data_IF_774829615048
#
_entry.id   IF_774829615048
#
_cell.length_a   1.000
_cell.length_b   1.000
_cell.length_c   1.000
_cell.angle_alpha   90.00
_cell.angle_beta   90.00
_cell.angle_gamma   90.00
#
_symmetry.space_group_name_H-M   'P 1'
#
loop_
_entity.id
_entity.type
_entity.pdbx_description
1 polymer ?
#
# COMPACT_ATOMS: atom_id res chain seq x y z
N UNK A 1 6.07 47.32 12.83
CA UNK A 1 5.24 47.37 11.83
C UNK A 1 5.98 46.82 10.44
N UNK A 2 5.36 45.73 9.55
CA UNK A 2 5.42 45.41 8.32
C UNK A 2 4.48 44.21 8.05
N UNK A 3 3.58 44.66 7.58
CA UNK A 3 2.47 43.89 6.96
C UNK A 3 2.85 43.48 5.69
N UNK A 4 2.58 41.88 5.61
CA UNK A 4 2.26 41.37 4.42
C UNK A 4 1.75 40.41 3.56
N UNK A 5 0.87 41.16 3.21
CA UNK A 5 -0.47 40.63 2.58
C UNK A 5 -0.35 40.28 0.97
N UNK A 6 -0.43 38.73 1.12
CA UNK A 6 -0.33 38.42 -0.67
C UNK A 6 -2.10 37.84 -0.82
N UNK A 7 -2.76 38.84 -1.53
CA UNK A 7 -4.07 37.39 -1.85
C UNK A 7 -3.47 37.42 -3.13
N UNK A 8 -4.29 36.55 -3.51
CA UNK A 8 -4.13 35.78 -5.02
C UNK A 8 -5.59 34.69 -5.50
N UNK A 9 -6.86 35.89 -5.52
CA UNK A 9 -8.15 35.29 -6.70
C UNK A 9 -7.20 34.02 -7.51
N UNK A 10 -7.93 32.84 -8.17
CA UNK A 10 -9.10 32.86 -8.12
C UNK A 10 -9.43 32.65 -9.82
N UNK A 11 -9.54 31.08 -10.11
CA UNK A 11 -10.32 30.88 -11.47
C UNK A 11 -10.77 29.66 -11.61
N UNK A 12 -12.10 29.72 -11.43
CA UNK A 12 -13.02 28.97 -12.24
C UNK A 12 -13.04 28.53 -13.17
N UNK A 13 -12.17 27.22 -13.58
CA UNK A 13 -13.74 26.53 -15.10
C UNK A 13 -14.04 25.78 -15.33
N UNK A 14 -14.99 25.09 -15.58
CA UNK A 14 -16.11 23.92 -15.46
C UNK A 14 -15.56 23.20 -16.98
N UNK A 15 -15.92 21.85 -16.57
CA UNK A 15 -15.94 21.01 -18.21
C UNK A 15 -16.43 19.73 -17.67
N UNK A 16 -17.54 19.99 -18.62
CA UNK A 16 -18.22 19.07 -19.51
C UNK A 16 -18.45 17.65 -19.26
N UNK A 17 -19.12 16.77 -18.55
CA UNK A 17 -19.28 15.57 -18.86
C UNK A 17 -19.73 15.27 -20.12
N UNK A 18 -19.28 13.47 -20.47
CA UNK A 18 -20.03 12.92 -21.25
C UNK A 18 -20.33 11.30 -20.69
N UNK A 19 -21.24 10.88 -20.74
CA UNK A 19 -21.97 9.58 -19.92
C UNK A 19 -22.15 8.68 -21.37
N UNK A 20 -21.12 7.71 -21.51
CA UNK A 20 -21.34 6.52 -22.69
C UNK A 20 -22.26 5.13 -22.22
N UNK A 21 -23.26 5.08 -22.41
CA UNK A 21 -23.79 3.90 -21.61
C UNK A 21 -23.10 2.35 -22.55
N UNK A 22 -24.20 1.19 -21.95
CA UNK A 22 -24.52 -0.19 -22.93
C UNK A 22 -23.10 -0.84 -23.45
N UNK A 23 -23.63 -2.19 -22.72
CA UNK A 23 -23.25 -3.56 -23.04
C UNK A 23 -23.40 -4.17 -22.16
N UNK A 24 -24.58 -5.25 -22.69
CA UNK A 24 -24.70 -6.21 -21.00
C UNK A 24 -24.76 -7.73 -22.29
N UNK A 25 -24.06 -8.28 -22.43
CA UNK A 25 -24.48 -9.50 -22.78
C UNK A 25 -23.58 -11.05 -21.98
N UNK A 26 -24.94 -11.57 -21.59
CA UNK A 26 -25.22 -13.27 -21.23
C UNK A 26 -24.46 -14.17 -22.02
N UNK A 27 -23.80 -15.04 -21.92
CA UNK A 27 -24.12 -16.47 -22.21
C UNK A 27 -24.23 -17.48 -21.46
N UNK A 28 -25.04 -18.16 -21.91
CA UNK A 28 -25.23 -19.40 -21.43
C UNK A 28 -24.36 -20.73 -21.54
N UNK A 29 -24.30 -21.60 -20.04
CA UNK A 29 -24.25 -22.57 -19.86
C UNK A 29 -23.98 -23.80 -21.53
N UNK A 30 -22.38 -24.88 -20.31
CA UNK A 30 -22.53 -25.67 -20.60
C UNK A 30 -21.78 -27.06 -19.75
N UNK A 31 -22.69 -28.04 -19.37
CA UNK A 31 -22.43 -28.82 -18.52
C UNK A 31 -21.78 -30.11 -19.05
N UNK A 32 -20.62 -30.14 -18.24
CA UNK A 32 -19.50 -31.15 -19.10
C UNK A 32 -19.90 -31.93 -17.40
N UNK A 33 -20.04 -32.98 -17.52
CA UNK A 33 -19.92 -34.35 -16.57
C UNK A 33 -18.41 -34.82 -16.64
N UNK A 34 -17.57 -34.96 -15.63
CA UNK A 34 -16.83 -35.78 -16.07
C UNK A 34 -16.37 -36.87 -14.87
N UNK A 35 -15.42 -37.54 -14.65
CA UNK A 35 -15.70 -39.31 -13.53
C UNK A 35 -15.38 -38.63 -12.66
N UNK A 36 -15.64 -39.31 -11.71
CA UNK A 36 -15.27 -40.05 -10.23
C UNK A 36 -13.56 -40.84 -10.26
N UNK A 37 -12.99 -40.01 -9.92
CA UNK A 37 -11.97 -40.52 -9.48
C UNK A 37 -11.45 -40.15 -7.81
N UNK A 38 -11.47 -41.38 -7.21
CA UNK A 38 -11.00 -41.58 -5.67
C UNK A 38 -9.43 -40.69 -5.53
N UNK A 39 -9.25 -40.19 -4.43
CA UNK A 39 -7.74 -39.79 -3.75
C UNK A 39 -7.07 -38.46 -3.82
N UNK A 40 -6.93 -38.58 -2.64
CA UNK A 40 -5.69 -37.48 -1.39
C UNK A 40 -6.75 -36.20 -1.02
N UNK A 41 -6.50 -36.03 -0.14
CA UNK A 41 -6.90 -35.25 1.02
C UNK A 41 -6.81 -33.16 0.76
N UNK A 42 -7.73 -32.79 1.06
CA UNK A 42 -7.63 -31.10 1.32
C UNK A 42 -6.18 -30.46 1.89
N UNK A 43 -5.36 -30.95 1.32
CA UNK A 43 -4.33 -30.44 2.14
C UNK A 43 -2.71 -30.04 1.44
N UNK A 44 -2.67 -29.61 -0.23
CA UNK A 44 -1.29 -29.33 -0.14
C UNK A 44 -1.13 -27.98 -1.49
N UNK A 45 -2.60 -28.04 -2.35
CA UNK A 45 -2.43 -26.97 -3.55
C UNK A 45 -2.76 -25.34 -3.21
N UNK A 46 -2.89 -24.90 -2.10
CA UNK A 46 -3.63 -23.74 -2.13
C UNK A 46 -2.35 -22.56 -1.54
N UNK A 47 -1.14 -22.65 -2.00
CA UNK A 47 -0.16 -21.91 -1.04
C UNK A 47 0.89 -21.27 -2.21
N UNK A 48 -0.07 -21.27 -4.03
CA UNK A 48 1.78 -20.93 -4.57
C UNK A 48 1.37 -19.39 -5.23
N UNK A 49 -0.49 -18.87 -4.97
CA UNK A 49 -0.55 -17.79 -5.24
C UNK A 49 -0.28 -16.20 -3.64
N UNK A 50 0.85 -16.53 -3.55
CA UNK A 50 1.36 -15.39 -2.39
C UNK A 50 2.39 -14.88 -3.09
N UNK A 51 2.34 -14.12 -4.30
CA UNK A 51 4.11 -13.61 -4.73
C UNK A 51 4.14 -13.16 -5.86
N UNK A 52 2.70 -13.07 -6.57
CA UNK A 52 2.89 -11.87 -7.57
C UNK A 52 2.40 -10.40 -7.19
N UNK A 53 4.21 -10.15 -6.86
CA UNK A 53 4.51 -9.10 -6.26
C UNK A 53 3.11 -7.70 -6.80
N UNK A 54 2.09 -6.86 -6.54
CA UNK A 54 1.73 -6.14 -7.48
C UNK A 54 2.41 -5.42 -8.36
N UNK A 55 2.15 -5.35 -9.11
CA UNK A 55 2.96 -3.46 -9.71
C UNK A 55 3.07 -2.57 -9.32
N UNK A 56 4.05 -1.61 -9.54
CA UNK A 56 4.62 -0.49 -8.35
C UNK A 56 3.12 0.64 -8.95
N UNK A 57 2.78 0.90 -10.33
CA UNK A 57 2.13 1.24 -10.61
C UNK A 57 1.01 1.44 -10.10
N UNK A 58 0.67 -0.35 -10.02
CA UNK A 58 -0.99 -0.39 -9.53
C UNK A 58 -0.88 -0.17 -7.72
N UNK A 59 -0.09 -0.62 -6.94
CA UNK A 59 0.18 -0.26 -5.56
C UNK A 59 -0.11 1.72 -5.65
N UNK A 60 0.21 1.95 -6.23
CA UNK A 60 0.40 4.05 -6.19
C UNK A 60 -1.16 3.82 -6.43
N UNK A 61 -1.71 3.62 -7.67
CA UNK A 61 -3.29 3.91 -7.99
C UNK A 61 -3.81 3.64 -7.01
N UNK A 62 -3.85 2.40 -6.26
CA UNK A 62 -4.63 2.04 -4.92
C UNK A 62 -4.26 2.61 -3.72
N UNK A 63 -3.45 3.84 -3.89
CA UNK A 63 -2.90 4.15 -2.41
C UNK A 63 -3.66 5.67 -2.81
N UNK A 64 -3.21 6.59 -4.24
CA UNK A 64 -3.94 7.97 -4.85
C UNK A 64 -5.79 7.30 -4.36
N UNK A 65 -6.34 6.35 -5.00
CA UNK A 65 -7.60 6.31 -4.99
C UNK A 65 -8.25 6.56 -3.61
N UNK A 66 -7.66 5.91 -2.34
CA UNK A 66 -8.09 5.70 -1.30
C UNK A 66 -7.91 7.22 -0.58
N UNK A 67 -6.79 7.73 -1.37
CA UNK A 67 -7.01 9.09 -0.11
C UNK A 67 -7.93 10.33 -1.12
N UNK A 68 -7.93 10.11 -2.54
CA UNK A 68 -8.99 10.62 -2.88
C UNK A 68 -10.41 10.30 -2.77
N UNK A 69 -10.86 8.83 -2.04
CA UNK A 69 -11.86 8.89 -1.82
C UNK A 69 -12.47 9.20 -0.24
N UNK A 70 -11.35 9.57 0.41
CA UNK A 70 -11.67 9.99 1.70
C UNK A 70 -11.39 11.83 1.95
N UNK A 71 -10.71 12.51 1.04
CA UNK A 71 -10.12 13.52 1.23
C UNK A 71 -10.78 14.43 0.07
N UNK A 72 -11.65 13.54 -0.89
CA UNK A 72 -12.30 14.48 -1.72
C UNK A 72 -11.01 14.96 -2.86
N UNK A 73 -9.66 14.55 -3.03
CA UNK A 73 -8.64 15.14 -3.67
C UNK A 73 -9.12 15.68 -5.02
N UNK A 74 -8.86 17.11 -5.79
CA UNK A 74 -8.85 17.83 -7.17
C UNK A 74 -7.83 16.89 -7.47
N UNK A 75 -7.59 16.98 -9.14
CA UNK A 75 -6.94 16.72 -10.49
C UNK A 75 -5.55 17.27 -10.09
N UNK A 76 -5.20 18.74 -9.84
CA UNK A 76 -4.03 18.47 -9.50
C UNK A 76 -3.19 18.29 -8.09
N UNK A 77 -4.15 17.93 -6.80
CA UNK A 77 -3.26 17.72 -5.69
C UNK A 77 -3.08 15.67 -6.49
N UNK A 78 -3.96 15.32 -7.05
CA UNK A 78 -3.92 13.69 -7.33
C UNK A 78 -2.72 13.51 -8.22
N UNK A 79 -2.49 14.72 -9.25
CA UNK A 79 -1.26 14.22 -9.71
C UNK A 79 0.08 14.32 -8.83
N UNK A 80 0.19 15.58 -8.22
CA UNK A 80 1.45 15.65 -7.30
C UNK A 80 1.64 14.42 -6.00
N UNK A 81 0.42 13.93 -5.32
CA UNK A 81 0.28 13.05 -5.04
C UNK A 81 0.91 11.43 -5.31
N UNK A 82 0.62 11.53 -6.66
CA UNK A 82 0.74 10.44 -7.49
C UNK A 82 2.53 10.45 -7.23
N UNK A 83 3.46 11.92 -8.09
CA UNK A 83 4.36 12.26 -8.22
C UNK A 83 5.03 11.85 -7.11
N UNK A 84 4.57 11.98 -5.69
CA UNK A 84 5.39 11.76 -4.36
C UNK A 84 5.43 10.44 -3.99
N UNK A 85 4.14 9.38 -4.38
CA UNK A 85 4.24 8.10 -4.40
C UNK A 85 5.35 7.38 -5.37
N UNK A 86 5.36 7.93 -6.32
CA UNK A 86 6.47 7.39 -7.40
C UNK A 86 8.47 7.44 -6.79
N UNK A 87 8.62 8.42 -6.13
CA UNK A 87 9.79 8.73 -5.80
C UNK A 87 9.37 8.49 -4.28
N UNK A 88 8.58 8.22 -3.58
CA UNK A 88 8.73 7.17 -2.47
C UNK A 88 9.20 5.72 -2.80
N UNK A 89 8.52 4.94 -3.52
CA UNK A 89 8.72 3.51 -3.89
C UNK A 89 9.40 3.62 -4.35
N UNK A 90 10.74 4.47 -5.43
CA UNK A 90 11.40 3.98 -6.00
C UNK A 90 12.87 4.38 -4.88
N UNK A 91 12.72 5.05 -3.81
CA UNK A 91 13.28 5.23 -2.52
C UNK A 91 13.39 4.24 -1.43
N UNK A 92 12.21 3.48 -1.07
CA UNK A 92 11.67 2.63 -0.43
C UNK A 92 12.13 0.70 -0.80
N UNK A 93 12.62 1.01 -2.54
CA UNK A 93 12.94 0.03 -3.10
C UNK A 93 14.41 -0.28 -2.49
N UNK A 94 15.12 0.62 -3.37
CA UNK A 94 16.14 1.34 -2.69
C UNK A 94 17.01 0.80 -1.55
N UNK A 95 15.92 0.76 -0.60
CA UNK A 95 16.33 0.73 0.88
C UNK A 95 15.72 -1.10 1.23
N UNK A 96 15.16 -1.33 0.66
CA UNK A 96 14.78 -2.78 1.12
C UNK A 96 16.15 -3.78 0.71
N UNK A 97 16.22 -3.95 1.53
CA UNK A 97 17.56 -5.35 1.40
C UNK A 97 17.71 -6.62 0.41
N UNK A 98 18.33 -6.08 -0.63
CA UNK A 98 18.42 -6.84 -2.15
C UNK A 98 18.18 -8.54 -1.63
N UNK A 99 17.21 -9.31 -1.55
CA UNK A 99 17.95 -11.09 -1.40
C UNK A 99 17.60 -11.70 -0.04
N UNK A 100 17.36 -10.59 1.36
CA UNK A 100 17.33 -11.97 2.32
C UNK A 100 16.46 -13.21 2.34
N UNK A 101 17.03 -14.11 2.00
CA UNK A 101 15.60 -15.47 2.38
C UNK A 101 14.83 -15.23 2.86
N UNK A 102 13.51 -16.07 2.82
CA UNK A 102 12.23 -15.74 3.16
C UNK A 102 12.45 -17.08 4.71
N UNK A 103 12.29 -15.83 6.18
CA UNK A 103 12.34 -17.04 6.74
C UNK A 103 12.50 -18.70 6.87
N UNK A 104 11.32 -18.68 6.36
CA UNK A 104 10.39 -20.25 6.17
C UNK A 104 11.75 -20.72 5.18
N UNK A 105 12.31 -20.35 4.04
CA UNK A 105 13.48 -20.93 3.23
C UNK A 105 14.92 -20.69 3.09
N UNK A 106 14.85 -20.11 4.69
CA UNK A 106 16.30 -20.25 4.80
C UNK A 106 16.84 -21.27 5.18
N UNK A 107 17.79 -21.46 4.79
CA UNK A 107 19.04 -22.70 5.17
C UNK A 107 19.26 -21.94 6.92
N UNK A 108 19.44 -23.67 7.68
CA UNK A 108 20.29 -22.93 9.74
C UNK A 108 21.42 -22.53 9.47
N UNK A 109 22.15 -22.27 7.99
CA UNK A 109 23.38 -21.23 7.80
C UNK A 109 22.85 -20.25 7.76
N UNK A 110 21.85 -19.95 6.67
CA UNK A 110 21.72 -18.60 6.21
C UNK A 110 20.75 -18.05 7.25
N UNK A 111 20.20 -18.82 8.09
CA UNK A 111 19.42 -17.98 9.65
C UNK A 111 20.62 -17.43 10.40
N UNK A 112 21.75 -17.92 10.49
CA UNK A 112 23.00 -17.46 11.63
C UNK A 112 23.35 -15.59 10.42
N UNK A 113 23.63 -16.58 9.32
CA UNK A 113 23.72 -14.71 8.66
C UNK A 113 22.72 -13.65 8.76
N UNK A 114 21.79 -13.73 9.72
CA UNK A 114 21.08 -12.69 10.21
C UNK A 114 21.42 -11.26 9.69
N UNK A 115 21.05 -10.72 9.11
CA UNK A 115 21.87 -9.05 9.38
C UNK A 115 21.43 -8.81 10.80
N UNK A 116 22.43 -8.48 11.45
CA UNK A 116 22.64 -7.55 12.97
C UNK A 116 21.32 -7.14 13.11
N UNK A 117 21.39 -6.84 14.12
CA UNK A 117 20.22 -6.20 15.24
C UNK A 117 20.33 -4.80 14.73
N UNK A 118 21.42 -4.09 14.57
CA UNK A 118 21.94 -2.31 14.36
C UNK A 118 21.03 -2.35 13.10
N UNK A 119 22.02 -3.08 12.03
CA UNK A 119 20.97 -2.69 10.67
C UNK A 119 19.71 -3.06 10.38
N UNK A 120 19.26 -3.92 11.07
CA UNK A 120 17.18 -3.89 10.71
C UNK A 120 16.77 -2.35 11.65
N UNK A 121 17.81 -2.03 12.64
CA UNK A 121 17.24 -0.74 13.53
C UNK A 121 17.23 0.43 12.49
N UNK A 122 18.64 0.68 11.79
CA UNK A 122 18.94 1.64 10.99
C UNK A 122 17.74 1.70 9.91
N UNK A 123 18.00 0.42 9.30
CA UNK A 123 16.55 -0.04 8.31
C UNK A 123 15.34 0.87 8.55
N UNK A 124 15.35 0.04 9.47
CA UNK A 124 13.47 0.83 10.30
C UNK A 124 13.85 2.21 10.25
N UNK A 125 14.42 2.85 10.82
CA UNK A 125 14.56 4.21 10.85
C UNK A 125 14.63 5.03 9.56
N UNK A 126 15.35 4.49 8.70
CA UNK A 126 15.62 5.62 7.41
C UNK A 126 14.19 4.91 6.81
N UNK A 127 13.54 3.84 6.74
CA UNK A 127 12.24 3.65 6.18
C UNK A 127 11.19 4.51 7.15
N UNK A 128 11.50 4.62 8.18
CA UNK A 128 10.68 6.04 8.87
C UNK A 128 10.64 7.48 8.38
N UNK A 129 11.98 7.76 8.63
CA UNK A 129 12.00 8.89 7.88
C UNK A 129 11.92 9.38 6.62
N UNK A 130 12.10 8.21 5.82
CA UNK A 130 11.29 8.32 4.32
C UNK A 130 9.56 8.40 4.54
N UNK A 131 9.09 8.16 5.07
CA UNK A 131 7.56 8.11 5.35
C UNK A 131 7.49 9.61 5.98
N UNK A 132 7.67 9.90 7.06
CA UNK A 132 7.69 11.06 7.48
C UNK A 132 8.00 12.19 6.50
N UNK A 133 8.82 12.10 5.82
CA UNK A 133 8.99 13.15 4.82
C UNK A 133 8.46 13.14 3.87
N UNK A 134 7.52 11.73 3.28
CA UNK A 134 6.38 11.80 2.26
C UNK A 134 5.29 12.51 2.76
N UNK A 135 4.70 12.13 4.25
CA UNK A 135 3.78 12.71 4.90
C UNK A 135 3.82 14.40 5.09
N UNK A 136 5.31 14.80 5.04
CA UNK A 136 4.69 16.13 5.31
C UNK A 136 4.85 16.89 3.52
N UNK A 137 5.80 16.25 2.79
CA UNK A 137 5.11 16.44 1.15
C UNK A 137 3.63 16.37 1.16
N UNK A 138 3.00 15.17 0.73
CA UNK A 138 1.42 15.16 1.07
C UNK A 138 0.71 16.38 1.57
N UNK A 139 0.81 16.60 2.75
CA UNK A 139 0.78 17.67 3.75
C UNK A 139 0.38 18.93 2.90
N UNK A 140 1.87 19.29 2.52
CA UNK A 140 1.74 20.36 1.78
C UNK A 140 0.75 20.70 0.66
N UNK A 141 0.56 19.71 -0.22
CA UNK A 141 -0.53 19.97 -0.99
C UNK A 141 -1.89 19.81 -0.67
N UNK A 142 -1.97 19.36 0.19
CA UNK A 142 -3.30 19.34 1.23
C UNK A 142 -4.19 20.76 1.42
N UNK A 143 -5.41 21.66 1.50
CA UNK A 143 -6.05 22.14 2.12
C UNK A 143 -5.69 21.68 3.66
N UNK A 144 -6.33 23.00 4.13
CA UNK A 144 -6.06 23.01 6.21
C UNK A 144 -7.14 21.75 6.19
N UNK A 145 -8.27 21.86 5.43
CA UNK A 145 -9.52 20.74 5.94
C UNK A 145 -9.46 19.43 5.34
N UNK A 146 -8.36 19.14 4.51
CA UNK A 146 -8.00 17.60 3.90
C UNK A 146 -6.75 17.21 5.09
N UNK A 147 -6.25 18.11 5.10
CA UNK A 147 -4.69 18.04 6.44
C UNK A 147 -5.06 17.42 8.06
N UNK A 148 -6.20 17.58 7.98
CA UNK A 148 -7.01 17.35 9.30
C UNK A 148 -7.28 15.48 9.19
N UNK A 149 -7.90 15.46 8.37
CA UNK A 149 -8.31 14.04 8.11
C UNK A 149 -6.97 13.32 7.66
N UNK A 150 -6.36 13.61 6.42
CA UNK A 150 -5.40 12.93 6.23
C UNK A 150 -4.57 12.53 7.73
N UNK A 151 -3.96 13.33 8.86
CA UNK A 151 -3.49 13.52 9.94
C UNK A 151 -4.35 11.89 11.02
N UNK A 152 -5.46 12.21 11.08
CA UNK A 152 -6.53 11.24 11.63
C UNK A 152 -6.29 9.69 10.95
N UNK A 153 -6.31 9.78 9.46
CA UNK A 153 -5.89 8.60 8.61
C UNK A 153 -4.60 7.97 8.89
N UNK A 154 -3.44 8.77 8.78
CA UNK A 154 -2.32 8.20 8.99
C UNK A 154 -2.18 7.91 10.43
N UNK A 155 -2.69 8.32 11.55
CA UNK A 155 -2.61 7.83 13.04
C UNK A 155 -3.23 6.59 13.17
N UNK A 156 -4.57 6.68 12.66
CA UNK A 156 -5.19 5.25 12.66
C UNK A 156 -4.81 4.04 11.88
N UNK A 157 -3.83 4.18 11.02
CA UNK A 157 -2.87 3.19 10.15
C UNK A 157 -1.89 2.61 10.85
N UNK A 158 -1.66 3.48 12.17
CA UNK A 158 -0.02 3.15 13.09
C UNK A 158 -0.70 2.20 14.09
N UNK A 159 -2.05 2.41 14.71
CA UNK A 159 -2.65 1.75 16.22
C UNK A 159 -2.67 -0.12 15.62
N UNK A 160 -3.58 0.04 14.41
CA UNK A 160 -4.04 -1.54 14.03
C UNK A 160 -2.49 -2.10 13.59
N UNK A 161 -1.68 -1.71 13.00
CA UNK A 161 -0.57 -2.05 13.36
C UNK A 161 0.18 -3.25 14.92
N UNK A 162 -0.23 -2.29 15.85
CA UNK A 162 0.87 -3.04 17.33
C UNK A 162 0.04 -3.99 18.05
N UNK A 163 -1.50 -4.28 17.49
CA UNK A 163 -2.27 -5.30 18.07
C UNK A 163 -2.23 -6.73 16.96
N UNK A 164 -1.18 -6.12 16.07
CA UNK A 164 -1.91 -7.48 15.26
C UNK A 164 -0.61 -8.45 15.07
N UNK A 165 0.39 -7.93 15.96
CA UNK A 165 2.08 -8.88 16.48
C UNK A 165 1.68 -10.01 17.05
N UNK A 166 0.87 -9.78 17.75
CA UNK A 166 0.78 -10.72 19.30
C UNK A 166 0.17 -12.21 18.83
N UNK A 167 -0.80 -12.45 17.78
CA UNK A 167 -1.53 -13.57 17.69
C UNK A 167 -0.79 -15.02 16.89
N UNK A 168 0.42 -14.97 16.45
CA UNK A 168 0.87 -15.97 15.63
C UNK A 168 2.29 -16.84 16.39
N UNK A 169 1.79 -16.78 18.16
CA UNK A 169 3.08 -17.58 18.81
C UNK A 169 2.19 -18.21 19.66
N UNK A 170 0.77 -18.93 19.58
CA UNK A 170 0.45 -19.49 20.62
C UNK A 170 -0.46 -20.56 20.18
N UNK A 171 0.08 -21.29 19.00
CA UNK A 171 -0.85 -22.63 18.97
C UNK A 171 -0.16 -23.86 18.72
N UNK A 172 1.04 -24.24 19.08
CA UNK A 172 2.16 -25.09 19.35
C UNK A 172 2.76 -25.79 20.10
N UNK A 173 2.27 -25.41 21.58
CA UNK A 173 2.67 -25.85 22.84
C UNK A 173 1.72 -26.89 23.70
N UNK A 174 0.83 -28.07 22.70
CA UNK A 174 -0.17 -29.01 23.10
C UNK A 174 -0.25 -30.21 22.14
N UNK A 175 0.63 -31.02 23.10
CA UNK A 175 1.38 -32.45 23.01
C UNK A 175 2.10 -32.54 24.37
#
# INVERSE_FOLDING_TARGET
MRSNTNKRTGLSRIFMGTVLSVGLAVATVADAQQPRQDRQGPGAEGRSRRGQGLDSAQIIERRVSRLNEHLKLNSGQTTAIRRIFVEEYAQMKALRPQGGPRPDSATREQRRTRPDSAAREQNRAQMKALRDRTNTRIEAVLTSEQRSAYRDLVQNRGERSKDGSGRRGKARDGG
#
